data_IF_126582732831
#
_entry.id   IF_126582732831
#
_cell.length_a   1.000
_cell.length_b   1.000
_cell.length_c   1.000
_cell.angle_alpha   90.00
_cell.angle_beta   90.00
_cell.angle_gamma   90.00
#
_symmetry.space_group_name_H-M   'P 1'
#
loop_
_entity.id
_entity.type
_entity.pdbx_description
1 polymer ?
#
# COMPACT_ATOMS: atom_id res chain seq x y z
N UNK A 1 -22.07 3.89 53.10
CA UNK A 1 -21.69 5.15 52.51
C UNK A 1 -20.38 5.31 52.40
N UNK A 2 -19.99 4.88 51.22
CA UNK A 2 -19.26 5.87 50.23
C UNK A 2 -17.90 6.65 50.96
N UNK A 3 -16.86 6.14 50.36
CA UNK A 3 -15.86 7.18 49.79
C UNK A 3 -15.41 6.70 48.00
N UNK A 4 -15.50 8.01 47.28
CA UNK A 4 -15.20 8.46 46.30
C UNK A 4 -13.33 8.42 46.22
N UNK A 5 -12.80 8.01 45.38
CA UNK A 5 -11.17 8.43 44.86
C UNK A 5 -11.21 9.51 44.25
N UNK A 6 -10.54 10.65 44.68
CA UNK A 6 -9.84 11.98 44.07
C UNK A 6 -8.71 11.30 43.30
N UNK A 7 -8.79 11.18 42.28
CA UNK A 7 -7.41 11.45 40.89
C UNK A 7 -7.33 12.93 40.64
N UNK A 8 -5.96 13.53 41.11
CA UNK A 8 -5.77 14.46 40.38
C UNK A 8 -4.52 13.94 39.30
N UNK A 9 -5.00 14.90 37.92
CA UNK A 9 -4.42 14.34 37.24
C UNK A 9 -3.21 15.48 37.04
N UNK A 10 -1.59 15.78 36.44
CA UNK A 10 -1.01 16.16 35.96
C UNK A 10 0.51 15.06 35.44
N UNK A 11 0.23 14.84 34.58
CA UNK A 11 1.15 14.96 33.14
C UNK A 11 2.32 15.46 32.95
N UNK A 12 2.90 13.87 32.58
CA UNK A 12 4.50 14.17 32.24
C UNK A 12 4.76 13.45 30.93
N UNK A 13 4.34 12.93 30.14
CA UNK A 13 4.96 11.99 29.06
C UNK A 13 4.71 12.36 27.16
N UNK A 14 5.26 13.84 27.18
CA UNK A 14 5.01 14.54 25.61
C UNK A 14 5.84 14.66 24.49
N UNK A 15 6.99 13.70 25.06
CA UNK A 15 8.01 13.30 24.03
C UNK A 15 8.68 11.90 23.65
N UNK A 16 7.91 11.04 24.17
CA UNK A 16 7.81 9.55 24.05
C UNK A 16 7.15 9.04 22.78
N UNK A 17 5.86 9.43 22.72
CA UNK A 17 4.60 9.12 21.74
C UNK A 17 4.92 8.67 20.35
N UNK A 18 5.76 9.63 20.01
CA UNK A 18 4.98 10.19 18.35
C UNK A 18 6.34 8.90 17.48
N UNK A 19 7.41 9.38 17.71
CA UNK A 19 8.42 7.78 17.64
C UNK A 19 7.53 6.11 17.26
N UNK A 20 7.31 5.62 18.62
CA UNK A 20 6.34 4.62 18.51
C UNK A 20 5.16 4.47 17.71
N UNK A 21 4.29 5.86 17.31
CA UNK A 21 3.01 5.49 17.16
C UNK A 21 3.60 5.74 15.19
N UNK A 22 4.92 6.10 14.64
CA UNK A 22 5.34 6.03 13.07
C UNK A 22 5.61 4.65 12.50
N UNK A 23 6.64 4.47 14.06
CA UNK A 23 6.82 2.54 13.53
C UNK A 23 5.80 1.74 13.71
N UNK A 24 4.41 2.06 14.15
CA UNK A 24 3.52 0.82 14.30
C UNK A 24 2.72 0.98 12.72
N UNK A 25 2.91 2.15 12.28
CA UNK A 25 2.45 2.87 10.98
C UNK A 25 2.80 2.08 9.90
N UNK A 26 4.11 2.34 9.91
CA UNK A 26 5.30 1.55 9.08
C UNK A 26 5.11 -0.45 9.15
N UNK A 27 4.99 -0.27 10.10
CA UNK A 27 4.33 -2.18 10.48
C UNK A 27 2.99 -2.39 10.40
N UNK A 28 1.68 -1.57 10.01
CA UNK A 28 0.79 -2.10 9.86
C UNK A 28 0.29 -2.16 8.49
N UNK A 29 0.06 -3.56 8.18
CA UNK A 29 -0.68 -4.16 7.22
C UNK A 29 -2.11 -3.46 6.64
N UNK A 30 -2.15 -2.85 6.39
CA UNK A 30 -3.43 -1.98 5.34
C UNK A 30 -4.17 -2.40 4.82
N UNK A 31 -5.79 -3.03 5.20
CA UNK A 31 -6.46 -3.76 4.56
C UNK A 31 -6.85 -3.16 3.26
N UNK A 32 -7.10 -4.21 2.40
CA UNK A 32 -7.82 -3.68 0.71
C UNK A 32 -9.25 -2.87 1.34
N UNK A 33 -9.34 -2.17 0.21
CA UNK A 33 -10.60 -1.80 -0.24
C UNK A 33 -12.01 -2.88 -0.44
N UNK A 34 -11.73 -3.37 -0.27
CA UNK A 34 -12.07 -4.69 -0.53
C UNK A 34 -11.70 -6.14 0.08
N UNK A 35 -12.52 -6.49 1.21
CA UNK A 35 -11.51 -7.30 2.20
C UNK A 35 -11.69 -9.29 1.60
N UNK A 36 -12.53 -9.39 0.59
CA UNK A 36 -11.96 -10.35 0.03
C UNK A 36 -11.05 -10.10 -1.36
N UNK A 37 -10.32 -9.31 -1.65
CA UNK A 37 -8.75 -8.95 -1.92
C UNK A 37 -7.99 -8.78 -1.00
N UNK A 38 -8.00 -9.07 0.08
CA UNK A 38 -6.87 -9.01 1.12
C UNK A 38 -5.73 -10.23 1.09
N UNK A 39 -6.21 -11.43 0.74
CA UNK A 39 -5.44 -12.65 0.53
C UNK A 39 -4.56 -12.06 -0.70
N UNK A 40 -5.30 -11.82 -1.67
CA UNK A 40 -4.44 -11.23 -2.83
C UNK A 40 -3.03 -10.52 -2.85
N UNK A 41 -3.70 -9.24 -1.91
CA UNK A 41 -3.30 -8.36 -1.67
C UNK A 41 -2.07 -8.38 -0.66
N UNK A 42 -2.35 -8.93 0.23
CA UNK A 42 -1.00 -9.75 1.20
C UNK A 42 -0.08 -10.59 0.74
N UNK A 43 -0.51 -11.12 -0.52
CA UNK A 43 0.72 -12.35 -1.23
C UNK A 43 1.71 -10.99 -2.31
N UNK A 44 1.00 -10.02 -2.99
CA UNK A 44 1.76 -9.38 -3.52
C UNK A 44 2.58 -8.17 -3.13
N UNK A 45 1.95 -7.87 -1.82
CA UNK A 45 2.89 -6.77 -0.77
C UNK A 45 3.68 -7.68 -0.23
N UNK A 46 3.50 -8.70 0.20
CA UNK A 46 4.86 -9.82 0.50
C UNK A 46 5.71 -9.94 -0.87
N UNK A 47 5.43 -9.98 -1.75
CA UNK A 47 6.41 -10.53 -2.88
C UNK A 47 7.15 -9.06 -3.26
N UNK A 48 6.36 -8.06 -3.28
CA UNK A 48 7.17 -6.92 -3.93
C UNK A 48 8.32 -6.14 -2.70
N UNK A 49 7.94 -6.33 -1.51
CA UNK A 49 8.88 -5.94 -0.13
C UNK A 49 9.98 -6.48 -0.54
N UNK A 50 10.16 -7.64 -0.72
CA UNK A 50 11.54 -8.93 -1.06
C UNK A 50 11.82 -8.08 -2.53
N UNK A 51 11.13 -8.32 -3.19
CA UNK A 51 11.26 -7.77 -4.44
C UNK A 51 12.17 -6.37 -4.81
N UNK A 52 11.79 -5.38 -4.32
CA UNK A 52 11.89 -3.87 -4.33
C UNK A 52 13.13 -4.30 -3.78
N UNK A 53 13.90 -4.81 -3.00
CA UNK A 53 15.12 -4.44 -2.28
C UNK A 53 16.08 -5.06 -3.42
N UNK A 54 16.19 -6.03 -4.18
CA UNK A 54 16.92 -6.86 -5.15
C UNK A 54 16.30 -5.82 -6.38
N UNK A 55 15.35 -5.15 -6.93
CA UNK A 55 15.76 -3.78 -7.80
C UNK A 55 16.05 -2.82 -7.22
N UNK A 56 16.02 -2.35 -6.33
CA UNK A 56 17.62 -1.07 -5.87
C UNK A 56 18.57 -1.54 -5.79
N UNK A 57 18.92 -2.89 -6.24
CA UNK A 57 20.28 -3.70 -6.33
C UNK A 57 20.76 -3.68 -8.05
N UNK A 58 19.88 -3.42 -8.57
CA UNK A 58 19.69 -3.42 -10.50
C UNK A 58 19.24 -4.54 -11.09
N UNK A 59 18.59 -5.26 -9.96
CA UNK A 59 17.41 -6.85 -10.55
C UNK A 59 16.42 -6.10 -11.34
N UNK A 60 16.11 -6.16 -12.65
CA UNK A 60 15.30 -5.71 -13.42
C UNK A 60 13.71 -7.15 -13.47
N UNK A 61 14.03 -8.58 -12.97
CA UNK A 61 13.20 -9.18 -13.56
C UNK A 61 12.24 -9.63 -12.39
N UNK A 62 11.32 -8.67 -12.24
CA UNK A 62 9.61 -8.38 -11.16
C UNK A 62 9.34 -9.73 -11.59
N UNK A 63 9.05 -10.46 -10.26
CA UNK A 63 8.20 -12.12 -10.13
C UNK A 63 7.01 -11.35 -9.66
N UNK A 64 6.55 -10.57 -9.45
CA UNK A 64 5.05 -10.18 -8.44
C UNK A 64 4.39 -9.86 -9.45
N UNK A 65 4.63 -9.50 -10.62
CA UNK A 65 3.64 -9.07 -11.92
C UNK A 65 2.45 -9.62 -11.55
N UNK A 66 2.80 -11.29 -12.10
CA UNK A 66 1.12 -12.05 -12.10
C UNK A 66 0.48 -11.93 -10.66
N UNK A 67 0.70 -11.85 -9.58
CA UNK A 67 0.54 -11.54 -8.32
C UNK A 67 -0.28 -9.95 -8.25
N UNK A 68 -0.04 -8.83 -8.45
CA UNK A 68 -0.24 -7.76 -9.06
C UNK A 68 -1.79 -7.86 -10.30
N UNK A 69 -1.50 -8.71 -11.18
CA UNK A 69 -2.52 -9.06 -11.75
C UNK A 69 -3.63 -9.45 -11.40
N UNK A 70 -3.49 -10.33 -10.65
CA UNK A 70 -4.49 -11.34 -9.90
C UNK A 70 -5.34 -10.09 -8.76
N UNK A 71 -4.96 -9.32 -7.86
CA UNK A 71 -5.44 -8.30 -7.20
C UNK A 71 -5.70 -6.87 -7.72
N UNK A 72 -5.48 -6.36 -9.11
CA UNK A 72 -6.13 -5.54 -9.53
C UNK A 72 -7.00 -5.96 -10.21
N UNK A 73 -7.15 -7.43 -10.89
CA UNK A 73 -8.82 -7.63 -11.10
C UNK A 73 -9.36 -8.18 -10.27
N UNK A 74 -9.30 -8.81 -8.90
CA UNK A 74 -10.36 -8.27 -7.80
C UNK A 74 -10.64 -6.88 -7.41
N UNK A 75 -9.90 -6.60 -7.25
CA UNK A 75 -10.65 -5.06 -6.64
C UNK A 75 -11.21 -4.25 -7.53
N UNK A 76 -11.22 -4.40 -8.99
CA UNK A 76 -11.57 -3.29 -9.94
C UNK A 76 -13.28 -3.28 -10.00
N UNK A 77 -14.02 -4.63 -9.69
CA UNK A 77 -15.09 -4.72 -10.19
C UNK A 77 -15.88 -4.04 -8.46
N UNK A 78 -14.70 -3.73 -7.52
CA UNK A 78 -15.35 -2.79 -6.14
C UNK A 78 -15.51 -1.57 -6.50
N UNK A 79 -14.19 -1.09 -7.10
CA UNK A 79 -14.28 0.23 -7.93
C UNK A 79 -14.88 0.75 -8.49
N UNK A 80 -15.26 -0.24 -9.69
CA UNK A 80 -16.62 0.27 -10.23
C UNK A 80 -17.98 0.13 -9.51
N UNK A 81 -18.36 -0.80 -8.42
CA UNK A 81 -19.31 -0.16 -7.71
C UNK A 81 -19.23 0.81 -6.96
N UNK A 82 -18.44 1.37 -6.66
CA UNK A 82 -18.06 2.66 -5.47
C UNK A 82 -17.98 4.04 -7.26
N UNK A 83 -18.54 3.72 -8.02
CA UNK A 83 -18.41 4.61 -8.94
C UNK A 83 -17.34 5.39 -9.77
N UNK A 84 -16.55 4.51 -9.16
CA UNK A 84 -14.70 5.11 -9.68
C UNK A 84 -14.13 4.08 -10.61
N UNK A 85 -14.07 4.52 -12.00
CA UNK A 85 -13.80 4.25 -13.10
C UNK A 85 -11.87 4.55 -13.27
N UNK A 86 -11.43 3.58 -13.87
CA UNK A 86 -10.41 3.88 -13.99
C UNK A 86 -9.94 3.34 -15.56
N UNK A 87 -10.92 3.20 -16.38
CA UNK A 87 -10.40 3.02 -18.27
C UNK A 87 -9.36 4.54 -18.91
N UNK A 88 -9.59 5.53 -18.31
CA UNK A 88 -8.73 6.86 -18.51
C UNK A 88 -7.83 7.02 -18.43
N UNK A 89 -7.48 6.34 -16.66
CA UNK A 89 -6.29 6.55 -16.27
C UNK A 89 -5.53 5.37 -16.81
N UNK A 90 -6.01 4.13 -17.42
CA UNK A 90 -5.35 3.11 -17.91
C UNK A 90 -5.03 3.48 -19.29
N UNK A 91 -5.74 4.25 -19.77
CA UNK A 91 -5.82 4.68 -21.53
C UNK A 91 -4.10 5.72 -21.29
N UNK A 92 -4.03 6.59 -20.54
CA UNK A 92 -3.06 7.21 -20.30
C UNK A 92 -2.10 6.68 -19.73
N UNK A 93 -1.52 5.73 -19.49
CA UNK A 93 -0.86 5.00 -18.76
C UNK A 93 0.44 4.61 -19.99
N UNK A 94 1.71 5.44 -19.64
CA UNK A 94 2.69 5.22 -20.95
C UNK A 94 3.15 3.92 -20.47
N UNK A 95 3.49 2.93 -21.23
CA UNK A 95 4.41 1.77 -21.07
C UNK A 95 6.11 2.54 -21.24
N UNK A 96 6.85 1.48 -20.56
CA UNK A 96 7.78 1.63 -20.72
C UNK A 96 8.66 1.22 -22.42
N UNK A 97 8.01 0.86 -23.15
CA UNK A 97 8.77 0.92 -24.38
C UNK A 97 8.41 2.08 -25.01
N UNK A 98 7.03 2.40 -25.25
CA UNK A 98 6.27 3.82 -25.54
C UNK A 98 7.08 5.06 -25.09
N UNK A 99 7.86 4.36 -24.06
CA UNK A 99 9.10 5.47 -23.21
C UNK A 99 10.01 5.71 -23.52
N UNK A 100 10.39 4.69 -24.02
CA UNK A 100 11.86 4.17 -24.86
C UNK A 100 11.72 4.80 -26.16
N UNK A 101 10.43 4.62 -26.97
CA UNK A 101 10.78 5.00 -28.47
C UNK A 101 10.24 6.23 -28.37
N UNK A 102 10.25 7.41 -27.52
CA UNK A 102 10.19 8.36 -27.48
C UNK A 102 11.45 9.04 -26.81
N UNK A 103 12.21 8.63 -26.37
CA UNK A 103 13.98 9.02 -25.95
C UNK A 103 15.00 8.45 -26.75
N UNK A 104 14.13 7.73 -27.69
CA UNK A 104 15.37 6.93 -28.74
C UNK A 104 15.22 8.05 -30.12
N UNK A 105 13.93 8.79 -30.38
CA UNK A 105 13.57 9.26 -31.32
C UNK A 105 14.40 11.05 -31.80
N UNK A 106 15.18 11.34 -30.26
CA UNK A 106 15.71 12.88 -30.25
C UNK A 106 17.33 12.77 -31.24
#
# INVERSE_FOLDING_TARGET
>A
MTQSPNVNTANQTDQASLDGENERLAQTKLPSLAPECDPLKSAYDACFQDFFQKFLRGSTTDPCGPKLKAYQKCLRSTLVSLGIDLTEVDASRMDSDTLAAMLNKR
#
